data_IF_810845669704
#
_entry.id   IF_810845669704
#
_cell.length_a   1.000
_cell.length_b   1.000
_cell.length_c   1.000
_cell.angle_alpha   90.00
_cell.angle_beta   90.00
_cell.angle_gamma   90.00
#
_symmetry.space_group_name_H-M   'P 1'
#
loop_
_entity.id
_entity.type
_entity.pdbx_description
1 polymer ?
#
# COMPACT_ATOMS: atom_id res chain seq x y z
N UNK A 1 -5.08 21.31 -0.94
CA UNK A 1 -5.23 20.32 -0.69
C UNK A 1 -7.39 20.42 -0.88
N UNK A 2 -7.81 20.45 -1.97
CA UNK A 2 -9.26 20.25 -1.76
C UNK A 2 -10.01 19.27 -0.91
N UNK A 3 -11.28 19.43 -0.64
CA UNK A 3 -12.23 18.33 0.42
C UNK A 3 -12.37 17.27 -0.77
N UNK A 4 -12.86 17.72 -1.88
CA UNK A 4 -12.94 16.56 -3.03
C UNK A 4 -11.70 15.77 -3.02
N UNK A 5 -10.39 16.37 -3.04
CA UNK A 5 -9.04 15.68 -3.45
C UNK A 5 -9.35 14.14 -2.50
N UNK A 6 -9.00 14.70 -1.17
CA UNK A 6 -9.20 14.19 0.20
C UNK A 6 -10.03 12.74 -0.38
N UNK A 7 -11.05 13.44 -0.66
CA UNK A 7 -12.89 11.82 -0.47
C UNK A 7 -12.04 10.95 -2.33
N UNK A 8 -11.64 11.80 -3.04
CA UNK A 8 -11.25 10.77 -4.22
C UNK A 8 -9.81 9.71 -3.52
N UNK A 9 -9.14 10.22 -2.85
CA UNK A 9 -7.98 9.37 -2.31
C UNK A 9 -8.88 8.10 -1.63
N UNK A 10 -9.85 8.83 -0.76
CA UNK A 10 -10.40 7.45 0.38
C UNK A 10 -11.17 6.40 -0.72
N UNK A 11 -11.63 7.44 -1.84
CA UNK A 11 -12.46 6.49 -2.57
C UNK A 11 -11.47 5.08 -3.39
N UNK A 12 -10.10 5.88 -4.27
CA UNK A 12 -9.44 5.25 -4.69
C UNK A 12 -8.55 3.51 -3.72
N UNK A 13 -8.47 4.20 -2.85
CA UNK A 13 -7.86 3.10 -1.58
C UNK A 13 -9.13 2.76 -1.31
N UNK A 14 -9.80 2.55 -1.13
CA UNK A 14 -11.08 1.92 -0.68
C UNK A 14 -11.32 0.68 -1.77
N UNK A 15 -11.51 1.46 -2.73
CA UNK A 15 -11.49 0.22 -4.17
C UNK A 15 -10.10 -0.89 -4.19
N UNK A 16 -8.94 -0.32 -4.25
CA UNK A 16 -7.77 -0.87 -3.88
C UNK A 16 -7.84 -1.95 -2.71
N UNK A 17 -8.42 -1.78 -1.99
CA UNK A 17 -8.57 -3.04 -1.01
C UNK A 17 -9.65 -3.86 -1.36
N UNK A 18 -10.35 -3.84 -1.79
CA UNK A 18 -11.70 -4.52 -1.87
C UNK A 18 -11.17 -5.48 -3.14
N UNK A 19 -10.19 -4.87 -3.64
CA UNK A 19 -9.57 -5.83 -5.15
C UNK A 19 -9.26 -7.28 -4.16
N UNK A 20 -9.38 -8.41 -5.34
CA UNK A 20 -9.33 -9.86 -4.61
C UNK A 20 -7.30 -10.23 -3.91
N UNK A 21 -7.64 -10.94 -3.46
CA UNK A 21 -6.09 -11.54 -2.33
C UNK A 21 -4.74 -11.43 -3.47
N UNK A 22 -4.99 -11.99 -4.60
CA UNK A 22 -4.46 -11.91 -5.34
C UNK A 22 -3.25 -10.77 -6.41
N UNK A 23 -4.31 -9.91 -6.57
CA UNK A 23 -4.32 -8.27 -7.10
C UNK A 23 -3.50 -7.93 -6.13
N UNK A 24 -4.01 -7.66 -4.73
CA UNK A 24 -3.27 -6.77 -4.05
C UNK A 24 -2.06 -7.36 -3.96
N UNK A 25 -1.44 -8.43 -3.66
CA UNK A 25 -0.15 -9.34 -3.83
C UNK A 25 0.99 -9.09 -4.59
N UNK A 26 0.06 -8.90 -5.88
CA UNK A 26 1.01 -8.17 -7.02
C UNK A 26 1.82 -6.96 -6.22
N UNK A 27 1.44 -6.11 -5.40
CA UNK A 27 2.05 -5.09 -5.00
C UNK A 27 2.95 -5.57 -3.39
N UNK A 28 2.89 -6.65 -3.25
CA UNK A 28 3.61 -6.72 -2.08
C UNK A 28 4.91 -6.17 -1.34
N UNK A 29 5.66 -6.32 -0.39
CA UNK A 29 6.56 -5.83 -0.09
C UNK A 29 8.07 -6.99 -0.51
N UNK A 30 9.11 -6.43 -0.85
CA UNK A 30 10.11 -7.03 -0.77
C UNK A 30 10.81 -7.54 0.12
N UNK A 31 11.83 -9.12 0.15
CA UNK A 31 12.16 -8.82 1.68
C UNK A 31 13.07 -7.90 1.89
N UNK A 32 13.00 -7.94 3.31
CA UNK A 32 13.65 -6.55 3.86
C UNK A 32 13.28 -5.09 3.05
N UNK A 33 12.21 -5.11 3.06
CA UNK A 33 11.79 -3.22 2.46
C UNK A 33 10.12 -3.23 2.96
N UNK A 34 10.39 -2.04 3.03
CA UNK A 34 8.77 -1.38 3.62
C UNK A 34 7.91 -1.17 2.97
N UNK A 35 7.89 -1.09 1.94
CA UNK A 35 7.11 -0.74 0.43
C UNK A 35 6.90 -1.54 0.12
N UNK A 36 4.96 -1.30 -0.25
CA UNK A 36 4.59 -2.18 -1.09
C UNK A 36 3.27 -2.91 0.02
N UNK A 37 2.78 -3.96 -0.23
CA UNK A 37 1.38 -4.20 0.37
C UNK A 37 1.58 -5.42 1.37
N UNK A 38 1.12 -5.59 2.81
CA UNK A 38 1.66 -6.53 3.40
C UNK A 38 1.36 -6.42 4.93
N UNK A 39 1.40 -6.75 5.72
CA UNK A 39 1.17 -6.83 7.11
C UNK A 39 2.31 -6.45 8.05
N UNK A 40 3.07 -6.13 9.12
CA UNK A 40 4.49 -5.64 9.84
C UNK A 40 5.19 -6.89 9.52
N UNK A 41 6.63 -6.65 9.82
CA UNK A 41 7.87 -7.66 9.11
C UNK A 41 7.36 -8.69 10.93
N UNK A 42 7.73 -10.03 10.94
CA UNK A 42 7.76 -10.46 11.51
C UNK A 42 9.01 -10.53 12.06
N UNK A 43 9.53 -10.28 13.58
CA UNK A 43 10.98 -10.19 13.63
C UNK A 43 11.54 -10.96 15.08
N UNK A 44 9.88 -11.57 15.65
CA UNK A 44 10.69 -12.23 16.41
C UNK A 44 9.08 -13.19 17.44
N UNK A 45 9.30 -13.95 18.13
CA UNK A 45 8.00 -15.30 18.22
C UNK A 45 7.13 -14.10 18.94
N UNK A 46 7.43 -13.66 20.14
CA UNK A 46 6.91 -12.97 20.90
C UNK A 46 6.19 -11.26 20.31
N UNK A 47 6.31 -10.96 18.98
CA UNK A 47 6.37 -9.69 18.34
C UNK A 47 4.25 -9.91 18.86
N UNK A 48 3.53 -8.83 18.77
CA UNK A 48 1.95 -8.19 19.37
C UNK A 48 2.29 -7.66 17.77
N UNK A 49 1.43 -8.19 17.05
CA UNK A 49 0.84 -7.78 15.18
C UNK A 49 -0.16 -7.09 15.46
N UNK A 50 -0.18 -5.92 14.50
CA UNK A 50 -1.45 -5.27 14.10
C UNK A 50 -2.57 -5.89 13.69
N UNK A 51 -4.43 -6.19 13.72
CA UNK A 51 -4.68 -6.57 12.79
C UNK A 51 -5.12 -5.52 12.02
N UNK A 52 -4.29 -5.49 10.60
CA UNK A 52 -4.73 -4.70 9.81
C UNK A 52 -3.81 -5.51 8.41
N UNK A 53 -4.00 -4.85 7.18
CA UNK A 53 -3.76 -4.65 5.68
C UNK A 53 -3.22 -3.26 5.59
N UNK A 54 -1.65 -3.43 5.50
CA UNK A 54 -1.04 -1.94 4.86
C UNK A 54 -0.74 -1.68 3.29
N UNK A 55 -0.60 -0.96 2.84
CA UNK A 55 0.03 -0.46 1.45
C UNK A 55 1.01 0.52 2.03
N UNK A 56 2.07 0.73 1.97
CA UNK A 56 2.95 1.57 2.30
C UNK A 56 3.85 1.78 1.26
N UNK A 57 3.87 3.07 1.05
CA UNK A 57 4.60 3.83 -0.54
C UNK A 57 4.99 5.26 0.07
N UNK A 58 6.61 5.36 -0.24
CA UNK A 58 7.61 6.22 -0.51
C UNK A 58 6.76 7.77 -1.84
N UNK A 59 5.77 8.66 -1.25
CA UNK A 59 5.98 9.48 -1.92
C UNK A 59 6.86 10.41 -2.44
N UNK A 60 7.60 10.71 -1.55
CA UNK A 60 8.90 12.31 -1.62
C UNK A 60 9.76 11.63 -0.61
N UNK A 61 11.45 11.71 -1.42
CA UNK A 61 11.53 12.87 -2.63
C UNK A 61 11.35 11.51 -3.63
N UNK A 62 10.72 11.85 -5.19
CA UNK A 62 11.37 11.17 -6.21
C UNK A 62 11.72 10.26 -6.27
N UNK A 63 13.25 10.03 -6.20
CA UNK A 63 14.38 9.60 -6.30
C UNK A 63 14.30 7.79 -5.24
N UNK A 64 13.74 8.10 -4.42
CA UNK A 64 12.86 7.05 -3.91
C UNK A 64 11.72 6.34 -3.82
N UNK A 65 10.75 7.38 -4.73
CA UNK A 65 9.77 6.64 -5.29
C UNK A 65 9.37 5.48 -6.16
N UNK A 66 9.55 4.23 -5.83
CA UNK A 66 9.36 2.51 -6.78
C UNK A 66 7.78 2.79 -7.41
N UNK A 67 7.67 2.94 -8.24
CA UNK A 67 6.59 2.93 -9.35
C UNK A 67 5.93 1.93 -9.00
N UNK A 68 6.38 0.59 -9.45
CA UNK A 68 6.52 -0.62 -9.06
C UNK A 68 5.41 -0.86 -8.30
N UNK A 69 5.38 -0.18 -7.04
CA UNK A 69 4.99 -0.95 -5.65
C UNK A 69 3.62 -0.07 -5.74
N UNK A 70 3.59 1.21 -6.81
CA UNK A 70 2.31 1.76 -7.10
C UNK A 70 1.07 1.02 -7.68
N UNK A 71 0.04 0.95 -7.31
CA UNK A 71 -0.79 0.52 -7.23
C UNK A 71 -1.00 1.03 -9.04
N UNK A 72 -1.77 0.24 -9.86
CA UNK A 72 -2.11 0.63 -11.51
C UNK A 72 -4.13 -0.02 -11.17
N UNK A 73 -4.37 -0.36 -10.44
CA UNK A 73 -6.19 -0.81 -10.00
C UNK A 73 -6.14 -0.12 -8.81
N UNK A 74 -7.41 0.77 -8.49
CA UNK A 74 -8.02 1.20 -9.88
C UNK A 74 -7.12 2.74 -10.42
N UNK A 75 -7.52 2.99 -11.90
CA UNK A 75 -6.55 3.65 -12.55
C UNK A 75 -6.22 5.05 -12.49
N UNK A 76 -6.95 5.63 -11.51
CA UNK A 76 -6.83 6.95 -11.01
C UNK A 76 -5.92 6.67 -9.61
N UNK A 77 -5.11 5.71 -8.79
CA UNK A 77 -4.19 5.17 -7.77
C UNK A 77 -3.34 6.56 -8.18
N UNK A 78 -2.67 6.34 -8.91
CA UNK A 78 -1.28 6.79 -9.25
C UNK A 78 -1.59 8.09 -10.03
#
# INVERSE_FOLDING_TARGET
>A
MSASFLDEVLEVTGKFFKLPLDEKRTYSRDENRIDGYGNDVIYSDRQILDWNDRLYLHVLPESIRKCKKWPRLPQNFR
#
